data_IF_925432433368
#
_entry.id   IF_925432433368
#
_cell.length_a   1.000
_cell.length_b   1.000
_cell.length_c   1.000
_cell.angle_alpha   90.00
_cell.angle_beta   90.00
_cell.angle_gamma   90.00
#
_symmetry.space_group_name_H-M   'P 1'
#
loop_
_entity.id
_entity.type
_entity.pdbx_description
1 polymer ?
#
# COMPACT_ATOMS: atom_id res chain seq x y z
N UNK A 1 -31.09 -18.17 0.64
CA UNK A 1 -30.00 -18.53 1.32
C UNK A 1 -30.40 -20.35 2.39
N UNK A 2 -29.59 -21.18 1.91
CA UNK A 2 -29.67 -22.95 2.54
C UNK A 2 -28.52 -22.97 3.14
N UNK A 3 -27.61 -21.94 3.18
CA UNK A 3 -26.16 -22.75 3.96
C UNK A 3 -26.90 -22.33 5.24
N UNK A 4 -26.47 -23.11 6.24
CA UNK A 4 -26.80 -23.58 7.67
C UNK A 4 -25.48 -22.73 8.83
N UNK A 5 -24.51 -22.66 8.28
CA UNK A 5 -23.24 -21.52 9.26
C UNK A 5 -23.76 -20.23 9.26
N UNK A 6 -25.00 -19.87 8.01
CA UNK A 6 -25.73 -18.64 8.55
C UNK A 6 -26.58 -18.29 9.38
N UNK A 7 -27.15 -19.85 9.72
CA UNK A 7 -28.36 -19.49 10.44
C UNK A 7 -28.49 -19.73 11.95
N UNK A 8 -27.39 -20.24 12.28
CA UNK A 8 -26.63 -20.59 13.49
C UNK A 8 -26.75 -18.90 14.17
N UNK A 9 -27.49 -18.60 15.10
CA UNK A 9 -27.67 -17.16 16.04
C UNK A 9 -28.10 -16.34 15.40
N UNK A 10 -28.57 -16.72 13.91
CA UNK A 10 -29.48 -15.24 12.96
C UNK A 10 -30.96 -15.57 13.70
N UNK A 11 -30.81 -14.35 14.27
CA UNK A 11 -32.55 -13.41 14.52
C UNK A 11 -33.14 -12.53 13.65
N UNK A 12 -34.56 -13.03 12.93
CA UNK A 12 -35.11 -12.07 12.13
C UNK A 12 -35.66 -11.25 12.96
N UNK A 13 -34.85 -10.11 12.46
CA UNK A 13 -35.27 -8.62 12.73
C UNK A 13 -36.63 -8.14 11.98
N UNK A 14 -37.49 -7.95 12.49
CA UNK A 14 -38.91 -7.45 11.76
C UNK A 14 -39.06 -6.27 12.12
N UNK A 15 -39.15 -5.53 10.76
CA UNK A 15 -38.84 -3.93 11.02
C UNK A 15 -40.05 -3.52 10.09
N UNK A 16 -41.70 -2.62 10.69
CA UNK A 16 -42.17 -1.90 9.18
C UNK A 16 -42.27 -0.93 9.75
N UNK A 17 -42.26 0.54 8.37
CA UNK A 17 -41.55 1.48 8.00
C UNK A 17 -43.03 1.49 8.23
N UNK A 18 -43.32 2.89 8.67
CA UNK A 18 -44.18 3.93 9.36
C UNK A 18 -44.11 5.26 9.38
N UNK A 19 -43.77 6.19 8.61
CA UNK A 19 -43.56 7.59 8.13
C UNK A 19 -41.43 7.73 8.80
N UNK A 20 -41.30 7.20 7.51
CA UNK A 20 -39.36 7.29 7.74
C UNK A 20 -38.85 7.03 9.23
N UNK A 21 -39.69 6.28 10.04
CA UNK A 21 -38.96 5.89 11.12
C UNK A 21 -39.29 3.97 10.98
N UNK A 22 -37.56 3.93 11.78
CA UNK A 22 -37.79 2.52 11.59
C UNK A 22 -38.03 2.00 13.50
N UNK A 23 -39.45 1.26 13.37
CA UNK A 23 -39.67 0.78 14.83
C UNK A 23 -39.26 -0.61 14.71
N UNK A 24 -38.50 -0.82 15.87
CA UNK A 24 -38.72 -2.66 16.12
C UNK A 24 -39.72 -3.01 17.09
N UNK A 25 -40.64 -3.82 16.85
CA UNK A 25 -41.47 -4.81 17.84
C UNK A 25 -40.92 -5.49 19.24
N UNK A 26 -41.32 -4.24 20.46
CA UNK A 26 -41.09 -4.34 21.79
C UNK A 26 -42.40 -5.28 22.25
N UNK A 27 -42.02 -6.47 22.26
CA UNK A 27 -43.63 -7.62 22.57
C UNK A 27 -43.75 -6.45 23.94
N UNK A 28 -45.21 -6.32 23.50
CA UNK A 28 -45.99 -5.73 24.70
C UNK A 28 -46.15 -6.64 25.79
N UNK A 29 -45.83 -5.93 27.12
CA UNK A 29 -46.44 -6.38 28.46
C UNK A 29 -46.14 -4.58 29.27
N UNK A 30 -47.08 -3.99 29.81
CA UNK A 30 -47.35 -3.31 30.75
C UNK A 30 -46.74 -2.35 30.83
N UNK A 31 -47.37 -1.00 30.60
CA UNK A 31 -47.82 0.11 31.57
C UNK A 31 -47.35 1.48 30.88
N UNK A 32 -47.99 2.30 30.59
CA UNK A 32 -48.62 3.62 30.64
C UNK A 32 -47.41 4.44 31.56
N UNK A 33 -46.77 5.57 31.57
CA UNK A 33 -47.27 7.14 31.97
C UNK A 33 -45.87 7.84 31.11
N UNK A 34 -46.94 8.93 31.49
CA UNK A 34 -47.03 10.10 30.29
C UNK A 34 -45.46 11.08 30.67
N UNK A 35 -45.34 11.83 29.88
CA UNK A 35 -44.86 13.15 29.81
C UNK A 35 -43.16 14.04 30.77
N UNK A 36 -42.77 14.66 29.46
CA UNK A 36 -41.88 15.76 29.84
C UNK A 36 -40.54 14.85 30.16
N UNK A 37 -39.54 15.62 29.70
CA UNK A 37 -38.79 16.97 29.84
C UNK A 37 -37.83 16.63 29.19
N UNK A 38 -37.48 18.03 28.59
CA UNK A 38 -36.27 18.07 27.40
C UNK A 38 -35.05 18.85 27.99
N UNK A 39 -34.01 17.67 28.26
CA UNK A 39 -32.76 18.84 29.11
C UNK A 39 -31.81 18.30 27.75
N UNK A 40 -31.35 19.77 27.04
CA UNK A 40 -30.38 19.50 26.33
C UNK A 40 -29.01 19.77 27.89
N UNK A 41 -28.11 18.93 27.37
CA UNK A 41 -26.91 19.14 28.11
C UNK A 41 -25.41 19.24 27.11
N UNK A 42 -25.23 20.27 27.09
CA UNK A 42 -23.76 20.77 26.23
C UNK A 42 -22.71 20.24 27.01
N UNK A 43 -22.12 19.35 27.16
CA UNK A 43 -21.09 18.86 28.01
C UNK A 43 -19.83 19.01 26.89
N UNK A 44 -18.54 19.79 27.29
CA UNK A 44 -17.13 20.29 26.32
C UNK A 44 -16.65 19.05 26.08
N UNK A 45 -15.91 19.29 25.09
CA UNK A 45 -15.02 18.34 24.52
C UNK A 45 -13.62 19.05 24.89
N UNK A 46 -13.26 18.05 26.15
CA UNK A 46 -11.49 18.26 26.64
C UNK A 46 -10.68 17.59 25.75
N UNK A 47 -10.16 18.48 24.42
CA UNK A 47 -9.44 18.34 23.71
C UNK A 47 -7.91 18.11 24.70
N UNK A 48 -7.82 16.69 25.14
CA UNK A 48 -5.63 16.60 25.63
C UNK A 48 -5.08 16.39 24.59
N UNK A 49 -4.38 17.44 24.39
CA UNK A 49 -3.38 17.56 23.35
C UNK A 49 -2.07 17.31 24.56
N UNK A 50 -2.07 16.06 24.68
CA UNK A 50 -0.58 15.12 24.70
C UNK A 50 0.24 16.17 23.64
N UNK A 51 1.32 16.70 23.66
CA UNK A 51 2.57 17.46 23.53
C UNK A 51 2.85 16.15 23.48
N UNK A 52 3.47 15.44 22.98
CA UNK A 52 4.67 14.63 22.78
C UNK A 52 5.43 15.58 21.73
N UNK A 53 6.15 16.12 23.15
CA UNK A 53 7.55 16.63 22.77
C UNK A 53 8.00 16.05 21.43
N UNK A 54 8.61 17.12 20.16
CA UNK A 54 9.54 16.64 19.64
C UNK A 54 10.52 16.37 20.18
N UNK A 55 10.95 15.10 20.40
CA UNK A 55 12.02 13.86 20.75
C UNK A 55 12.52 13.46 19.20
N UNK A 56 13.78 14.67 18.99
CA UNK A 56 14.52 15.00 17.96
C UNK A 56 15.16 13.31 17.63
N UNK A 57 13.91 12.45 16.92
CA UNK A 57 14.24 11.23 16.20
C UNK A 57 15.71 10.92 15.15
N UNK A 58 16.64 10.51 15.25
CA UNK A 58 17.55 10.24 14.32
C UNK A 58 17.27 10.13 13.06
N UNK A 59 17.78 10.97 12.25
CA UNK A 59 17.65 11.03 10.49
C UNK A 59 16.86 9.49 10.25
N UNK A 60 15.58 9.27 10.21
CA UNK A 60 14.58 8.54 9.35
C UNK A 60 13.01 9.08 8.82
N UNK A 61 12.64 8.43 8.05
CA UNK A 61 11.53 8.74 7.38
C UNK A 61 10.28 8.60 8.34
N UNK A 62 9.30 9.48 8.66
CA UNK A 62 8.20 9.05 9.18
C UNK A 62 7.67 7.71 9.01
N UNK A 63 6.89 6.97 10.12
CA UNK A 63 6.37 6.22 10.01
C UNK A 63 5.41 5.78 8.43
N UNK A 64 4.82 5.83 7.77
CA UNK A 64 3.47 5.41 7.44
C UNK A 64 2.83 5.47 7.77
N UNK A 65 1.37 6.08 6.92
CA UNK A 65 0.02 5.61 7.43
C UNK A 65 -0.51 4.51 7.82
N UNK A 66 -1.22 3.83 8.62
CA UNK A 66 -1.66 2.60 8.49
C UNK A 66 -2.74 2.43 7.59
N UNK A 67 -3.45 1.36 7.34
CA UNK A 67 -4.54 0.87 6.09
C UNK A 67 -5.18 0.11 7.68
N UNK A 68 -6.36 0.29 7.56
CA UNK A 68 -7.71 -0.34 8.14
C UNK A 68 -8.34 -0.69 7.30
N UNK A 69 -9.09 -2.29 7.51
CA UNK A 69 -10.00 -2.78 6.89
C UNK A 69 -11.01 -2.31 6.00
N UNK A 70 -11.60 -1.26 6.59
CA UNK A 70 -12.56 -0.35 5.68
C UNK A 70 -11.65 0.45 4.56
N UNK A 71 -10.59 1.07 4.85
CA UNK A 71 -9.62 1.71 3.94
C UNK A 71 -9.27 0.32 2.76
N UNK A 72 -8.98 -0.40 3.26
CA UNK A 72 -8.75 -1.78 1.96
C UNK A 72 -10.35 -1.85 1.27
N UNK A 73 -11.54 -2.32 1.53
CA UNK A 73 -12.39 -2.24 1.08
C UNK A 73 -12.89 -1.11 -0.05
N UNK A 74 -12.75 0.49 0.35
CA UNK A 74 -12.94 1.42 0.09
C UNK A 74 -12.22 1.50 -1.74
N UNK A 75 -11.15 0.84 -1.82
CA UNK A 75 -10.43 0.36 -2.80
C UNK A 75 -10.54 -0.11 -4.19
N UNK A 76 -12.14 -1.14 -4.01
CA UNK A 76 -12.72 -1.97 -4.95
C UNK A 76 -13.31 -0.83 -5.44
N UNK A 77 -13.19 -1.26 -6.83
CA UNK A 77 -13.71 -0.78 -8.48
C UNK A 77 -15.15 -0.53 -7.80
N UNK A 78 -15.97 -1.65 -7.10
CA UNK A 78 -17.41 -1.78 -6.90
C UNK A 78 -17.78 -1.09 -5.80
N UNK A 79 -17.17 0.09 -5.32
CA UNK A 79 -17.44 1.21 -4.18
C UNK A 79 -17.38 2.81 -4.47
N UNK A 80 -16.30 2.49 -6.00
CA UNK A 80 -16.11 3.69 -6.67
C UNK A 80 -17.25 4.09 -7.78
N UNK A 81 -17.43 5.31 -7.49
CA UNK A 81 -18.71 5.96 -8.67
C UNK A 81 -18.10 6.90 -9.43
N UNK A 82 -16.34 6.93 -9.41
CA UNK A 82 -15.82 8.49 -10.96
C UNK A 82 -16.36 7.63 -11.89
N UNK A 83 -16.83 5.96 -12.41
CA UNK A 83 -16.91 6.02 -13.62
C UNK A 83 -18.33 6.27 -14.40
N UNK A 84 -18.92 7.13 -13.05
CA UNK A 84 -20.80 7.40 -13.64
C UNK A 84 -19.96 8.89 -14.33
N UNK A 85 -18.17 9.45 -13.91
CA UNK A 85 -18.42 11.20 -14.13
C UNK A 85 -17.34 11.27 -14.92
N UNK A 86 -17.24 10.19 -15.95
CA UNK A 86 -15.95 9.98 -16.54
C UNK A 86 -14.67 10.57 -16.59
N UNK A 87 -14.62 10.36 -14.79
CA UNK A 87 -13.62 10.46 -14.00
C UNK A 87 -13.21 9.35 -13.94
N UNK A 88 -11.40 9.52 -14.39
CA UNK A 88 -10.62 7.68 -13.94
C UNK A 88 -10.28 7.99 -13.00
N UNK A 89 -10.38 7.89 -12.32
CA UNK A 89 -10.35 7.45 -10.69
C UNK A 89 -9.22 6.42 -10.33
N UNK A 90 -8.99 5.78 -11.10
CA UNK A 90 -8.54 4.18 -10.58
C UNK A 90 -6.84 4.29 -11.14
N UNK A 91 -6.00 4.57 -9.60
CA UNK A 91 -4.58 4.51 -9.32
C UNK A 91 -4.39 2.77 -9.15
N UNK A 92 -3.06 2.71 -9.95
CA UNK A 92 -2.53 1.19 -9.50
C UNK A 92 -1.71 1.19 -8.30
N UNK A 93 -1.84 -0.13 -7.70
CA UNK A 93 -2.20 -0.54 -6.10
C UNK A 93 -1.12 -1.75 -6.32
N UNK A 94 -0.04 -1.48 -5.53
CA UNK A 94 0.83 -3.21 -4.89
C UNK A 94 1.38 -3.12 -3.75
N UNK A 95 1.10 -4.47 -3.64
CA UNK A 95 1.95 -4.74 -2.04
C UNK A 95 3.06 -4.98 -1.80
N UNK A 96 4.03 -4.64 -0.56
CA UNK A 96 5.06 -5.00 -1.16
C UNK A 96 5.98 -5.32 0.55
N UNK A 97 6.98 -6.16 0.83
CA UNK A 97 7.63 -6.30 2.00
C UNK A 97 8.85 -5.30 2.21
N UNK A 98 8.92 -4.97 1.09
CA UNK A 98 10.84 -4.10 0.61
C UNK A 98 10.34 -2.93 1.99
N UNK A 99 11.70 -2.40 2.53
CA UNK A 99 11.23 -1.29 3.61
C UNK A 99 10.95 -0.26 2.40
N UNK A 100 10.20 1.01 3.47
CA UNK A 100 9.42 2.35 2.49
C UNK A 100 10.67 3.03 2.00
N UNK A 101 12.28 3.63 2.75
CA UNK A 101 13.05 4.07 1.92
C UNK A 101 13.45 3.34 0.62
N UNK A 102 13.34 1.71 0.56
CA UNK A 102 14.00 0.89 -0.33
C UNK A 102 12.81 1.46 -1.98
N UNK A 103 11.59 1.57 -1.06
CA UNK A 103 10.60 1.41 -2.73
C UNK A 103 10.41 2.74 -2.74
N UNK A 104 10.94 3.94 -1.98
CA UNK A 104 11.00 5.27 -2.42
C UNK A 104 12.06 5.63 -3.07
N UNK A 105 13.58 4.86 -2.81
CA UNK A 105 14.35 5.49 -3.55
C UNK A 105 14.22 4.30 -5.19
N UNK A 106 13.69 3.42 -5.14
CA UNK A 106 13.23 2.98 -6.53
C UNK A 106 12.35 4.24 -7.21
N UNK A 107 11.51 4.61 -6.54
CA UNK A 107 10.31 5.41 -7.54
C UNK A 107 11.21 6.55 -7.98
N UNK A 108 12.43 6.83 -7.44
CA UNK A 108 13.02 7.91 -7.56
C UNK A 108 14.12 7.32 -9.36
N UNK A 109 14.34 6.66 -9.23
CA UNK A 109 15.23 6.17 -9.80
C UNK A 109 14.14 5.52 -11.45
N UNK A 110 13.25 4.78 -10.83
CA UNK A 110 12.31 5.11 -12.17
C UNK A 110 12.11 5.97 -13.10
N UNK A 111 11.75 7.41 -11.91
CA UNK A 111 11.32 8.49 -12.64
C UNK A 111 12.61 9.71 -12.98
N UNK A 112 13.80 9.23 -12.87
CA UNK A 112 15.24 9.63 -13.85
C UNK A 112 15.12 8.97 -15.11
N UNK A 113 14.91 7.63 -14.98
CA UNK A 113 14.81 7.05 -16.37
C UNK A 113 14.04 7.72 -17.06
N UNK A 114 12.68 7.65 -16.60
CA UNK A 114 11.29 8.30 -17.85
C UNK A 114 11.74 10.08 -17.86
N UNK A 115 12.77 10.51 -17.24
CA UNK A 115 13.09 11.96 -16.94
C UNK A 115 12.16 12.68 -16.63
N UNK A 116 11.47 12.27 -15.25
CA UNK A 116 10.69 13.33 -14.27
C UNK A 116 10.94 13.75 -13.19
N UNK A 117 10.51 14.53 -13.08
CA UNK A 117 10.96 15.84 -11.77
C UNK A 117 10.24 14.75 -10.51
N UNK A 118 11.10 14.76 -9.25
CA UNK A 118 10.69 14.33 -8.33
C UNK A 118 10.50 15.06 -7.28
N UNK A 119 9.39 15.30 -6.60
CA UNK A 119 9.10 15.55 -5.20
C UNK A 119 9.02 14.84 -4.27
N UNK A 120 9.39 14.70 -3.16
CA UNK A 120 9.28 14.04 -1.59
C UNK A 120 8.64 14.48 -0.64
N UNK A 121 7.69 14.32 0.18
CA UNK A 121 7.06 14.52 1.25
C UNK A 121 6.58 13.52 2.07
N UNK A 122 7.47 12.97 3.22
CA UNK A 122 7.24 11.86 4.24
C UNK A 122 7.00 10.34 3.82
N UNK A 123 6.12 9.98 3.34
CA UNK A 123 6.01 8.46 2.88
C UNK A 123 5.54 8.45 1.09
N UNK A 124 5.35 9.95 0.91
CA UNK A 124 4.54 10.38 -0.45
C UNK A 124 5.79 11.14 -1.74
N UNK A 125 5.51 10.21 -2.56
CA UNK A 125 6.23 10.87 -3.83
C UNK A 125 5.48 11.31 -5.20
N UNK A 126 5.48 13.00 -5.54
CA UNK A 126 5.19 13.20 -6.71
C UNK A 126 6.30 13.03 -7.60
N UNK A 127 5.73 12.48 -9.16
CA UNK A 127 6.86 12.17 -10.10
C UNK A 127 5.51 13.89 -11.46
N UNK A 128 6.52 14.22 -11.71
CA UNK A 128 6.01 14.91 -12.74
C UNK A 128 6.75 15.38 -14.07
N UNK A 129 6.16 15.19 -15.19
CA UNK A 129 6.73 14.99 -16.22
C UNK A 129 6.78 16.26 -16.96
N UNK A 130 8.08 16.12 -18.05
CA UNK A 130 8.17 17.37 -18.46
C UNK A 130 7.62 17.63 -20.43
N UNK A 131 6.94 16.61 -20.53
CA UNK A 131 6.67 16.53 -21.72
C UNK A 131 4.91 17.12 -21.99
N UNK A 132 4.72 18.24 -22.41
CA UNK A 132 3.55 18.19 -22.80
C UNK A 132 2.72 17.13 -23.72
N UNK A 133 1.43 16.57 -22.99
CA UNK A 133 0.77 16.05 -24.03
C UNK A 133 -0.52 16.45 -23.84
N UNK A 134 -1.78 16.25 -24.86
CA UNK A 134 -2.95 16.37 -24.90
C UNK A 134 -3.39 17.10 -23.72
N UNK A 135 -3.81 16.53 -22.61
CA UNK A 135 -4.04 17.29 -21.48
C UNK A 135 -3.10 17.71 -20.92
N UNK A 136 -2.09 17.86 -21.32
CA UNK A 136 -1.03 18.70 -20.11
C UNK A 136 0.18 17.44 -19.98
N UNK A 137 1.03 18.24 -19.33
CA UNK A 137 2.17 17.05 -18.51
C UNK A 137 1.51 16.19 -17.58
N UNK A 138 2.23 15.11 -17.71
CA UNK A 138 1.66 13.89 -16.80
C UNK A 138 2.23 14.26 -15.47
N UNK A 139 1.45 13.74 -14.65
CA UNK A 139 1.69 14.23 -13.08
C UNK A 139 1.09 13.02 -12.43
N UNK A 140 2.09 12.04 -11.64
CA UNK A 140 1.87 10.90 -10.65
C UNK A 140 1.95 11.44 -9.26
N UNK A 141 0.94 10.93 -8.34
CA UNK A 141 1.52 10.70 -7.15
C UNK A 141 1.46 9.03 -6.55
N UNK A 142 2.46 9.24 -6.07
CA UNK A 142 2.80 7.56 -5.06
C UNK A 142 2.66 8.13 -3.92
N UNK A 143 1.91 6.97 -2.65
CA UNK A 143 1.47 7.35 -1.30
C UNK A 143 1.97 5.48 -0.91
N UNK A 144 2.89 5.50 0.38
CA UNK A 144 3.21 4.55 1.17
C UNK A 144 2.34 4.51 2.13
N UNK A 145 1.63 3.49 2.37
CA UNK A 145 0.82 2.89 3.82
C UNK A 145 1.22 1.84 3.98
N UNK A 146 1.25 1.68 5.54
CA UNK A 146 1.22 0.31 6.27
C UNK A 146 0.36 -0.77 6.18
N UNK A 147 0.15 -1.71 5.71
CA UNK A 147 -0.65 -2.64 6.08
C UNK A 147 -0.71 -3.78 7.43
N UNK A 148 0.85 -3.85 7.61
CA UNK A 148 0.95 -4.85 8.37
C UNK A 148 2.60 -4.19 8.67
N UNK A 149 3.13 -4.83 10.17
CA UNK A 149 4.36 -4.88 10.44
C UNK A 149 5.77 -4.62 9.39
N UNK A 150 4.79 -5.97 8.07
CA UNK A 150 6.22 -6.50 7.46
C UNK A 150 5.47 -6.15 5.74
N UNK A 151 4.41 -5.61 5.93
CA UNK A 151 3.75 -5.07 4.52
C UNK A 151 3.64 -3.98 4.29
N UNK A 152 3.53 -3.19 3.45
CA UNK A 152 3.13 -1.81 2.48
C UNK A 152 2.29 -1.83 1.70
N UNK A 153 1.54 -1.03 1.28
CA UNK A 153 0.48 -0.83 0.38
C UNK A 153 1.08 0.35 -0.54
N UNK A 154 1.68 0.00 -1.54
CA UNK A 154 2.09 1.55 -2.59
C UNK A 154 0.57 1.87 -3.36
N UNK A 155 0.19 2.77 -3.07
CA UNK A 155 -1.08 3.60 -4.12
C UNK A 155 -0.50 4.40 -5.14
N UNK A 156 -0.33 4.13 -6.20
CA UNK A 156 -0.07 5.62 -7.53
C UNK A 156 -1.29 5.61 -8.08
N UNK A 157 -1.34 6.94 -8.07
CA UNK A 157 -3.08 7.78 -8.54
C UNK A 157 -2.30 8.56 -9.65
N UNK A 158 -2.87 8.91 -11.02
CA UNK A 158 -2.82 9.95 -11.73
C UNK A 158 -3.25 10.93 -11.40
N UNK A 159 -2.42 12.65 -11.25
CA UNK A 159 -3.15 13.35 -10.58
C UNK A 159 -3.20 14.76 -12.21
N UNK A 160 -2.72 14.46 -12.77
CA UNK A 160 -3.15 15.63 -14.59
C UNK A 160 -2.59 14.60 -15.42
N UNK A 161 -2.34 14.70 -16.94
CA UNK A 161 -1.94 14.48 -18.09
C UNK A 161 -2.79 13.48 -18.34
N UNK A 162 -2.39 13.01 -19.89
CA UNK A 162 -3.11 12.01 -19.95
C UNK A 162 -3.44 10.62 -19.73
N UNK A 163 -4.66 9.83 -19.58
CA UNK A 163 -4.84 8.54 -19.20
C UNK A 163 -4.05 7.26 -19.71
N UNK A 164 -3.67 7.04 -21.24
CA UNK A 164 -2.99 6.42 -21.95
C UNK A 164 -1.21 6.46 -21.42
N UNK A 165 -1.11 7.93 -21.50
CA UNK A 165 0.40 8.28 -21.10
C UNK A 165 0.95 7.58 -19.66
N UNK A 166 -0.44 7.75 -18.92
CA UNK A 166 -0.07 7.20 -17.30
C UNK A 166 -0.37 5.70 -17.41
N UNK A 167 -1.06 5.22 -18.25
CA UNK A 167 -1.21 3.20 -17.85
C UNK A 167 -0.30 2.61 -18.80
N UNK A 168 0.71 3.31 -20.13
CA UNK A 168 2.12 2.78 -20.34
C UNK A 168 2.83 2.91 -19.31
N UNK A 169 3.08 4.48 -18.65
CA UNK A 169 3.90 4.85 -17.50
C UNK A 169 3.80 3.43 -16.54
N UNK A 170 2.55 3.16 -16.46
CA UNK A 170 2.51 2.02 -15.08
C UNK A 170 2.52 0.73 -15.77
N UNK A 171 2.81 0.46 -16.70
CA UNK A 171 2.93 -1.13 -16.96
C UNK A 171 4.16 -1.07 -17.55
N UNK A 172 4.88 -0.52 -18.40
CA UNK A 172 6.19 -0.32 -18.76
C UNK A 172 7.18 -0.46 -17.61
N UNK A 173 6.98 0.57 -17.15
CA UNK A 173 7.78 1.18 -16.13
C UNK A 173 7.89 0.92 -14.63
N UNK A 174 6.79 0.67 -14.16
CA UNK A 174 6.30 1.03 -12.37
C UNK A 174 6.31 -0.27 -12.38
N UNK A 175 5.00 -0.70 -13.10
CA UNK A 175 5.02 -2.49 -12.54
C UNK A 175 6.28 -2.90 -12.66
N UNK A 176 6.79 -3.17 -13.85
CA UNK A 176 8.20 -4.01 -13.49
C UNK A 176 9.18 -4.31 -12.79
N UNK A 177 9.74 -2.57 -12.81
CA UNK A 177 10.40 -2.06 -11.59
C UNK A 177 10.14 -2.39 -10.26
N UNK A 178 8.88 -2.03 -9.60
CA UNK A 178 8.55 -2.46 -8.53
C UNK A 178 8.13 -4.41 -8.21
N UNK A 179 7.84 -4.82 -8.93
CA UNK A 179 7.53 -6.52 -8.97
C UNK A 179 8.98 -7.03 -8.45
N UNK A 180 10.28 -6.32 -8.75
CA UNK A 180 11.25 -6.94 -8.48
C UNK A 180 11.77 -6.67 -6.58
N UNK A 181 10.78 -5.34 -6.30
CA UNK A 181 11.00 -5.43 -4.84
C UNK A 181 10.45 -6.38 -3.57
N UNK A 182 9.22 -7.17 -4.77
CA UNK A 182 8.72 -7.81 -3.93
C UNK A 182 9.04 -9.46 -3.46
N UNK A 183 9.89 -9.65 -4.05
CA UNK A 183 10.20 -10.53 -3.87
C UNK A 183 11.94 -11.07 -3.99
N UNK A 184 12.78 -10.32 -3.11
CA UNK A 184 13.75 -10.28 -2.62
C UNK A 184 13.67 -10.06 -0.99
N UNK A 185 13.41 -10.99 -0.15
CA UNK A 185 14.18 -11.05 0.77
C UNK A 185 13.40 -12.48 2.00
N UNK A 186 13.65 -13.76 1.35
CA UNK A 186 13.67 -14.82 2.15
C UNK A 186 14.84 -15.53 1.82
N UNK A 187 16.32 -15.08 2.10
CA UNK A 187 17.46 -15.27 2.10
C UNK A 187 17.01 -15.43 3.24
N UNK A 188 17.23 -16.79 3.88
CA UNK A 188 17.98 -16.85 5.35
C UNK A 188 19.86 -16.94 5.11
N UNK A 189 20.43 -16.46 6.27
CA UNK A 189 21.88 -16.17 6.14
C UNK A 189 21.95 -17.75 6.26
N UNK A 190 22.96 -18.26 5.71
CA UNK A 190 23.57 -19.46 6.32
C UNK A 190 24.78 -19.32 7.24
N UNK A 191 24.34 -19.31 8.74
CA UNK A 191 25.53 -19.19 9.70
C UNK A 191 26.93 -20.22 9.17
N UNK A 192 27.81 -19.13 9.04
CA UNK A 192 29.36 -19.81 8.67
C UNK A 192 29.86 -20.03 10.00
N UNK A 193 29.45 -21.53 10.35
CA UNK A 193 30.73 -22.11 11.56
C UNK A 193 32.06 -22.44 11.19
N UNK A 194 32.95 -22.15 11.56
CA UNK A 194 34.27 -22.08 11.16
C UNK A 194 34.51 -22.95 12.20
N UNK A 195 35.23 -24.14 11.96
CA UNK A 195 36.71 -25.07 12.52
C UNK A 195 37.40 -25.69 11.65
N UNK A 196 38.97 -25.09 11.73
CA UNK A 196 40.31 -26.08 12.10
C UNK A 196 39.91 -27.79 12.04
N UNK A 197 40.37 -28.19 11.99
CA UNK A 197 42.15 -28.46 11.01
C UNK A 197 42.15 -29.43 11.04
N UNK A 198 43.04 -30.13 9.76
CA UNK A 198 44.38 -31.35 9.82
C UNK A 198 45.05 -31.36 8.32
N UNK A 199 45.54 -31.78 8.66
CA UNK A 199 47.11 -31.42 7.24
C UNK A 199 47.49 -32.81 6.77
N UNK A 200 48.73 -31.88 6.34
CA UNK A 200 50.01 -32.48 5.10
C UNK A 200 49.09 -32.68 3.37
N UNK A 201 50.02 -32.92 2.44
CA UNK A 201 51.16 -32.48 1.92
C UNK A 201 51.77 -32.77 0.34
N UNK A 202 52.28 -32.57 -0.27
CA UNK A 202 52.90 -32.65 -1.56
C UNK A 202 52.34 -31.23 -2.34
N UNK A 203 53.23 -30.42 -3.29
CA UNK A 203 53.98 -30.93 -3.71
C UNK A 203 54.65 -31.05 -4.80
N UNK A 204 54.84 -29.90 -6.10
CA UNK A 204 55.54 -30.19 -7.14
C UNK A 204 54.23 -30.29 -8.14
N UNK A 205 54.46 -29.39 -10.00
CA UNK A 205 55.12 -28.75 -10.60
C UNK A 205 54.31 -27.65 -11.43
N UNK A 206 55.11 -26.47 -11.66
CA UNK A 206 54.92 -25.61 -12.68
C UNK A 206 55.32 -26.12 -14.01
N UNK A 207 54.53 -25.08 -15.22
CA UNK A 207 53.88 -24.43 -15.56
C UNK A 207 53.06 -24.77 -16.63
N UNK A 208 52.36 -23.56 -17.40
CA UNK A 208 51.39 -23.34 -18.81
C UNK A 208 52.22 -23.63 -19.48
N UNK A 209 51.60 -24.04 -21.14
CA UNK A 209 51.94 -23.30 -22.42
C UNK A 209 50.87 -22.76 -23.09
N UNK A 210 50.92 -21.83 -23.86
CA UNK A 210 49.47 -21.41 -24.29
C UNK A 210 49.53 -21.99 -25.98
N UNK A 211 48.85 -21.73 -26.75
CA UNK A 211 48.77 -21.27 -28.21
C UNK A 211 47.83 -23.05 -28.89
N UNK A 212 46.77 -22.23 -28.99
CA UNK A 212 46.05 -22.41 -30.70
C UNK A 212 46.79 -23.40 -32.00
N UNK A 213 46.07 -23.15 -33.42
CA UNK A 213 44.41 -23.68 -33.39
C UNK A 213 44.20 -24.87 -34.58
N UNK A 214 43.34 -25.20 -35.20
CA UNK A 214 42.85 -25.81 -36.17
C UNK A 214 43.33 -26.58 -37.10
N UNK A 215 42.65 -28.12 -37.54
CA UNK A 215 41.28 -27.80 -38.70
C UNK A 215 41.48 -29.60 -38.74
N UNK A 216 40.28 -30.01 -39.23
CA UNK A 216 39.62 -31.15 -40.40
C UNK A 216 40.16 -32.17 -40.05
N UNK A 217 39.04 -33.20 -39.97
CA UNK A 217 38.51 -33.57 -40.91
C UNK A 217 37.38 -34.43 -40.54
#
# INVERSE_FOLDING_TARGET
MENSWFKKGFKHIKFYVEDDKLCNVVDDDELESESVESDRDSAVSESEIEYLEPRRRVGGLPRPASLNAFDIISFSQGFDLSGLFDDDGEGSRFVSGAPVSKIISKLEEIAKVVSFTVRKKDCRVSLEGSRQGVKGPLTIAAEIFELTPSLVVVEVKKKGGDKTEYEEFCNNELKPKLQNLTADDVVAEPVTVSAVDETASEIADSPQVCFLPSDTE
#
